data_IF_259007777857
#
_entry.id   IF_259007777857
#
_cell.length_a   1.000
_cell.length_b   1.000
_cell.length_c   1.000
_cell.angle_alpha   90.00
_cell.angle_beta   90.00
_cell.angle_gamma   90.00
#
_symmetry.space_group_name_H-M   'P 1'
#
loop_
_entity.id
_entity.type
_entity.pdbx_description
1 polymer ?
#
# COMPACT_ATOMS: atom_id res chain seq x y z
N UNK A 1 -78.81 16.67 36.50
CA UNK A 1 -77.83 17.37 37.79
C UNK A 1 -76.43 16.47 37.54
N UNK A 2 -75.96 17.26 37.87
CA UNK A 2 -74.48 17.69 36.41
C UNK A 2 -73.30 17.58 36.36
N UNK A 3 -73.13 17.66 34.80
CA UNK A 3 -71.84 17.63 34.17
C UNK A 3 -70.33 17.45 35.25
N UNK A 4 -69.38 16.90 35.04
CA UNK A 4 -67.70 17.50 34.69
C UNK A 4 -67.26 16.59 33.50
N UNK A 5 -67.73 17.71 32.79
CA UNK A 5 -66.31 17.08 31.39
C UNK A 5 -64.87 17.52 31.44
N UNK A 6 -64.28 16.84 31.41
CA UNK A 6 -62.38 17.51 30.74
C UNK A 6 -62.05 16.48 30.18
N UNK A 7 -61.82 16.98 29.06
CA UNK A 7 -60.88 16.83 28.07
C UNK A 7 -59.50 16.67 28.12
N UNK A 8 -58.30 15.86 28.37
CA UNK A 8 -56.96 16.79 28.27
C UNK A 8 -56.42 16.02 26.75
N UNK A 9 -56.66 17.36 26.36
CA UNK A 9 -55.66 17.94 24.87
C UNK A 9 -54.35 18.17 25.39
N UNK A 10 -52.92 17.76 24.36
CA UNK A 10 -51.75 18.33 24.39
C UNK A 10 -50.78 17.97 25.68
N UNK A 11 -49.54 17.65 25.29
CA UNK A 11 -48.49 17.80 24.35
C UNK A 11 -47.66 16.41 24.34
N UNK A 12 -47.07 16.03 23.55
CA UNK A 12 -46.23 15.02 23.02
C UNK A 12 -45.69 16.03 22.38
N UNK A 13 -44.29 16.76 23.33
CA UNK A 13 -43.10 16.86 22.17
C UNK A 13 -42.12 16.59 23.31
N UNK A 14 -41.34 15.34 23.01
CA UNK A 14 -39.94 15.21 23.48
C UNK A 14 -38.74 15.93 22.76
N UNK A 15 -38.24 17.15 22.92
CA UNK A 15 -37.08 17.91 22.63
C UNK A 15 -36.01 17.08 23.20
N UNK A 16 -36.20 15.68 22.40
CA UNK A 16 -34.47 15.18 22.33
C UNK A 16 -33.14 16.19 21.84
N UNK A 17 -32.83 17.01 22.54
CA UNK A 17 -31.44 17.82 21.99
C UNK A 17 -30.02 16.42 22.12
N UNK A 18 -30.46 15.70 20.67
CA UNK A 18 -28.81 15.17 20.88
C UNK A 18 -27.58 15.94 20.67
N UNK A 19 -27.02 16.38 21.48
CA UNK A 19 -26.19 16.72 21.60
C UNK A 19 -24.88 15.89 20.61
N UNK A 20 -24.52 16.27 19.66
CA UNK A 20 -23.41 15.62 18.74
C UNK A 20 -22.13 15.72 19.57
N UNK A 21 -21.79 14.97 20.41
CA UNK A 21 -20.59 15.00 20.90
C UNK A 21 -20.00 14.01 19.27
N UNK A 22 -19.18 14.31 18.41
CA UNK A 22 -18.55 14.17 17.51
C UNK A 22 -17.60 13.77 18.34
N UNK A 23 -17.10 12.28 18.70
CA UNK A 23 -15.39 12.46 18.82
C UNK A 23 -14.64 11.98 17.40
N UNK A 24 -14.44 13.07 17.90
CA UNK A 24 -12.88 13.15 16.67
C UNK A 24 -12.01 12.09 17.05
N UNK A 25 -11.83 10.44 16.73
CA UNK A 25 -11.44 9.50 16.80
C UNK A 25 -9.88 9.93 16.28
N UNK A 26 -9.06 10.23 17.01
CA UNK A 26 -7.88 10.39 16.81
C UNK A 26 -7.66 8.93 16.78
N UNK A 27 -6.98 9.29 15.00
CA UNK A 27 -6.68 7.88 14.40
C UNK A 27 -5.84 7.24 15.22
N UNK A 28 -5.87 6.18 15.83
CA UNK A 28 -5.88 5.39 17.00
C UNK A 28 -4.42 4.53 16.26
N UNK A 29 -3.46 5.24 16.42
CA UNK A 29 -2.22 4.20 15.66
C UNK A 29 -2.18 2.61 16.18
N UNK A 30 -3.13 2.36 16.25
CA UNK A 30 -3.25 0.10 16.29
C UNK A 30 -2.79 0.07 15.10
N UNK A 31 -1.32 -0.67 15.69
CA UNK A 31 0.05 -0.76 14.00
C UNK A 31 -1.49 -1.93 13.83
N UNK A 32 -1.49 -1.55 11.95
CA UNK A 32 -2.32 -2.73 11.36
C UNK A 32 -2.23 -4.12 11.62
N UNK A 33 -3.20 -4.90 12.40
CA UNK A 33 -2.70 -6.10 12.00
C UNK A 33 -3.90 -7.11 11.04
N UNK A 34 -4.83 -7.26 11.00
CA UNK A 34 -5.65 -8.08 9.85
C UNK A 34 -6.72 -7.18 9.61
N UNK A 35 -7.02 -6.94 8.42
CA UNK A 35 -8.41 -6.20 8.20
C UNK A 35 -8.05 -5.45 7.05
N UNK A 36 -8.66 -3.96 7.11
CA UNK A 36 -8.79 -3.10 5.47
C UNK A 36 -9.13 -2.15 7.03
N UNK A 37 -8.44 -1.04 6.38
CA UNK A 37 -7.78 0.57 7.21
C UNK A 37 -7.68 1.58 5.80
N UNK A 38 -9.34 2.70 5.98
CA UNK A 38 -9.09 3.95 5.29
C UNK A 38 -8.12 4.23 5.68
N UNK A 39 -6.76 4.54 4.40
CA UNK A 39 -6.38 5.59 4.79
C UNK A 39 -6.48 6.69 4.51
N UNK A 40 -5.41 7.77 5.81
CA UNK A 40 -5.84 9.33 5.69
C UNK A 40 -6.64 9.15 7.16
N UNK A 41 -8.04 7.86 7.28
CA UNK A 41 -8.65 8.34 8.36
C UNK A 41 -8.46 7.36 9.65
N UNK A 42 -7.49 6.19 9.11
CA UNK A 42 -7.50 4.93 10.17
C UNK A 42 -5.93 4.87 10.05
N UNK A 43 -5.52 4.77 8.77
CA UNK A 43 -3.89 4.29 8.60
C UNK A 43 -3.28 5.77 7.84
N UNK A 44 -2.21 6.31 8.44
CA UNK A 44 -1.63 7.44 7.80
C UNK A 44 -0.96 6.93 6.95
N UNK A 45 -0.41 7.75 5.83
CA UNK A 45 0.44 7.46 4.66
C UNK A 45 1.69 7.06 4.93
N UNK A 46 2.56 6.60 4.50
CA UNK A 46 4.05 6.41 5.13
C UNK A 46 4.75 5.04 4.52
N UNK A 47 5.81 4.98 5.13
CA UNK A 47 6.20 3.49 4.93
C UNK A 47 6.13 2.33 5.68
N UNK A 48 5.57 0.97 6.01
CA UNK A 48 5.39 0.21 6.72
C UNK A 48 5.99 -1.04 6.61
N UNK A 49 6.61 -1.50 8.44
CA UNK A 49 6.92 -3.13 7.76
C UNK A 49 5.92 -4.00 8.87
N UNK A 50 6.38 -4.94 8.07
CA UNK A 50 5.18 -6.49 8.89
C UNK A 50 6.08 -7.12 9.16
N UNK A 51 5.55 -8.17 9.96
CA UNK A 51 6.28 -9.23 10.62
C UNK A 51 6.32 -10.16 9.15
N UNK A 52 5.32 -10.02 8.73
CA UNK A 52 5.51 -11.03 7.57
C UNK A 52 4.58 -12.60 8.17
N UNK A 53 4.81 -13.55 7.52
CA UNK A 53 4.25 -14.84 7.56
C UNK A 53 5.47 -16.12 7.03
N UNK A 54 5.93 -16.79 7.59
CA UNK A 54 6.80 -18.16 6.61
C UNK A 54 5.77 -19.39 6.86
N UNK A 55 4.72 -19.51 6.85
CA UNK A 55 4.37 -21.08 7.06
C UNK A 55 4.02 -21.14 5.51
N UNK A 56 4.11 -22.72 5.45
CA UNK A 56 4.31 -23.14 3.82
C UNK A 56 2.82 -22.98 3.50
N UNK A 57 2.05 -23.30 3.49
CA UNK A 57 0.23 -22.65 3.48
C UNK A 57 -0.11 -21.85 3.42
N UNK A 58 0.14 -20.61 4.29
CA UNK A 58 -0.42 -19.37 4.64
C UNK A 58 0.58 -18.26 4.66
N UNK A 59 0.74 -17.52 3.39
CA UNK A 59 1.06 -16.09 2.87
C UNK A 59 1.00 -14.82 3.41
N UNK A 60 1.66 -13.79 3.96
CA UNK A 60 0.81 -12.36 4.25
C UNK A 60 0.51 -11.90 2.47
N UNK A 61 -0.90 -11.79 2.62
CA UNK A 61 -1.71 -11.02 1.75
C UNK A 61 -1.80 -9.56 2.06
N UNK A 62 -1.15 -8.80 1.12
CA UNK A 62 -1.83 -7.18 1.26
C UNK A 62 -1.91 -6.94 -0.20
N UNK A 63 -2.77 -5.69 0.09
CA UNK A 63 -3.65 -5.00 -0.82
C UNK A 63 -3.76 -3.04 -0.67
N UNK A 64 -3.33 -2.45 -1.52
CA UNK A 64 -3.71 -1.17 -1.45
C UNK A 64 -4.88 -1.13 -2.77
N UNK A 65 -5.77 0.02 -2.41
CA UNK A 65 -6.74 -0.11 -2.61
C UNK A 65 -7.25 1.27 -2.89
N UNK A 66 -8.02 1.63 -3.95
CA UNK A 66 -8.51 2.88 -4.65
C UNK A 66 -9.79 2.94 -4.28
N UNK A 67 -11.05 1.38 -3.67
CA UNK A 67 -11.96 1.29 -3.70
C UNK A 67 -12.12 0.35 -2.46
N UNK A 68 -12.78 0.43 -1.48
CA UNK A 68 -13.39 -0.84 -1.06
C UNK A 68 -14.61 -1.51 -1.19
N UNK A 69 -15.25 -1.93 -2.61
CA UNK A 69 -16.14 -2.73 -3.68
C UNK A 69 -16.29 -3.87 -3.72
N UNK A 70 -14.68 -4.39 -3.56
CA UNK A 70 -14.33 -5.92 -3.82
C UNK A 70 -14.15 -6.37 -4.78
N UNK A 71 -14.09 -5.53 -5.75
CA UNK A 71 -13.80 -5.48 -7.30
C UNK A 71 -12.18 -5.14 -7.49
N UNK A 72 -11.76 -6.22 -8.88
CA UNK A 72 -10.44 -6.37 -9.08
C UNK A 72 -9.87 -5.19 -9.69
N UNK A 73 -10.79 -4.31 -9.87
CA UNK A 73 -10.45 -2.72 -10.29
C UNK A 73 -10.10 -2.15 -9.73
N UNK A 74 -10.61 -2.44 -8.36
CA UNK A 74 -10.20 -0.75 -7.21
C UNK A 74 -8.24 -1.92 -6.95
N UNK A 75 -7.97 -2.66 -6.43
CA UNK A 75 -6.71 -3.17 -6.30
C UNK A 75 -5.59 -2.07 -7.12
N UNK A 76 -5.11 -1.54 -6.31
CA UNK A 76 -3.67 -0.66 -7.01
C UNK A 76 -2.63 -1.41 -7.03
N UNK A 77 -2.08 -2.06 -5.85
CA UNK A 77 -1.07 -3.04 -5.53
C UNK A 77 -1.16 -4.28 -4.62
N UNK A 78 -0.79 -5.52 -5.21
CA UNK A 78 -1.17 -6.20 -3.87
C UNK A 78 0.24 -7.56 -4.14
N UNK A 79 0.63 -7.77 -3.28
CA UNK A 79 1.56 -9.36 -3.10
C UNK A 79 0.94 -10.56 -2.28
N UNK A 80 1.59 -11.33 -2.46
CA UNK A 80 1.16 -12.89 -1.67
C UNK A 80 2.63 -13.59 -1.38
N UNK A 81 3.34 -13.38 -0.13
CA UNK A 81 4.47 -13.82 0.18
C UNK A 81 4.78 -14.39 1.52
N UNK A 82 5.42 -15.28 1.62
CA UNK A 82 5.81 -16.29 2.58
C UNK A 82 7.50 -15.92 3.32
N UNK A 83 7.53 -14.10 3.67
CA UNK A 83 8.96 -13.64 4.02
C UNK A 83 8.30 -13.24 5.59
N UNK A 84 9.76 -13.07 6.16
CA UNK A 84 9.35 -13.04 7.37
C UNK A 84 9.60 -11.20 7.59
N UNK A 85 9.90 -10.71 6.63
CA UNK A 85 9.68 -8.89 6.71
C UNK A 85 9.50 -8.54 4.80
N UNK A 86 8.18 -8.05 5.51
CA UNK A 86 7.21 -7.23 4.17
C UNK A 86 7.23 -5.63 4.56
N UNK A 87 8.10 -4.95 3.11
CA UNK A 87 8.01 -3.84 3.27
C UNK A 87 6.74 -3.17 1.96
N UNK A 88 6.02 -2.21 2.83
CA UNK A 88 4.99 -1.82 1.33
C UNK A 88 4.97 0.22 1.93
N UNK A 89 4.44 0.37 0.81
CA UNK A 89 4.57 2.12 0.99
C UNK A 89 3.14 2.36 0.57
N UNK A 90 2.47 3.18 1.75
CA UNK A 90 0.77 3.35 1.42
C UNK A 90 0.68 5.22 0.85
N UNK A 91 0.63 5.42 -0.02
CA UNK A 91 0.72 6.66 -0.44
C UNK A 91 -0.92 7.61 -0.14
N UNK A 92 -0.68 8.69 -0.53
CA UNK A 92 -2.19 9.23 0.25
C UNK A 92 -3.06 9.73 -1.07
N UNK A 93 -2.68 8.39 -1.71
CA UNK A 93 -3.91 8.49 -2.97
C UNK A 93 -4.43 7.32 -2.94
N UNK A 94 -4.08 6.25 -1.95
CA UNK A 94 -5.15 5.08 -1.56
C UNK A 94 -6.17 5.02 -0.61
N UNK A 95 -7.18 4.47 -1.13
CA UNK A 95 -7.92 4.99 -0.74
C UNK A 95 -8.47 3.57 1.16
N UNK A 96 -7.90 2.64 0.64
CA UNK A 96 -7.98 1.97 1.85
C UNK A 96 -6.65 0.87 1.33
N UNK A 97 -6.03 0.29 2.87
CA UNK A 97 -5.14 -0.68 2.95
C UNK A 97 -5.74 -2.03 3.25
N UNK A 98 -5.50 -3.14 2.82
CA UNK A 98 -5.93 -4.36 3.57
C UNK A 98 -4.67 -5.34 3.49
N UNK A 99 -5.06 -6.01 4.78
CA UNK A 99 -3.92 -7.03 5.19
C UNK A 99 -4.52 -8.53 6.00
N UNK A 100 -4.05 -9.40 5.38
CA UNK A 100 -4.35 -10.75 5.82
C UNK A 100 -3.53 -11.51 5.95
N UNK A 101 -3.24 -12.42 7.32
CA UNK A 101 -1.86 -12.98 7.65
C UNK A 101 -0.34 -12.14 7.72
N UNK A 102 -0.51 -11.04 7.84
CA UNK A 102 1.11 -10.54 7.60
C UNK A 102 1.28 -9.74 9.07
N UNK A 103 0.38 -10.28 10.11
CA UNK A 103 1.04 -10.13 11.29
C UNK A 103 0.75 -8.54 11.84
N UNK A 104 1.78 -8.24 12.56
CA UNK A 104 1.48 -6.74 12.59
C UNK A 104 2.30 -5.60 12.03
N UNK A 105 2.01 -4.89 11.37
CA UNK A 105 2.34 -3.18 10.53
C UNK A 105 2.92 -2.46 11.46
N UNK A 106 3.90 -2.15 11.39
CA UNK A 106 4.78 -0.48 11.94
C UNK A 106 5.32 0.42 11.15
N UNK A 107 4.67 1.38 11.03
CA UNK A 107 5.41 2.52 10.35
C UNK A 107 6.56 3.11 11.22
N UNK A 108 7.28 2.77 10.06
CA UNK A 108 9.18 2.79 9.93
C UNK A 108 9.51 4.25 8.90
N UNK A 109 8.60 5.12 8.30
CA UNK A 109 8.71 6.61 7.98
C UNK A 109 7.76 7.20 7.47
N UNK A 110 8.10 8.55 6.52
CA UNK A 110 7.39 8.73 5.64
C UNK A 110 7.75 8.13 3.52
N UNK A 111 6.53 8.65 3.39
CA UNK A 111 7.11 8.10 2.04
C UNK A 111 7.93 8.32 1.32
N UNK A 112 8.91 7.15 0.91
CA UNK A 112 10.42 7.34 0.63
C UNK A 112 10.18 8.24 -0.68
N UNK A 113 10.65 9.56 -0.93
CA UNK A 113 11.27 9.91 -2.40
C UNK A 113 11.96 9.21 -2.54
N UNK A 114 11.84 8.69 -3.37
CA UNK A 114 12.89 7.79 -4.60
C UNK A 114 13.95 9.20 -4.65
N UNK A 115 14.60 8.80 -4.48
CA UNK A 115 16.31 9.85 -4.93
C UNK A 115 15.80 10.23 -6.22
N UNK A 116 15.31 11.43 -6.81
CA UNK A 116 15.11 11.96 -8.05
C UNK A 116 16.34 11.38 -8.69
N UNK A 117 17.07 11.13 -10.09
CA UNK A 117 18.21 11.42 -10.79
C UNK A 117 18.96 12.01 -10.65
N UNK A 118 19.88 12.27 -9.45
CA UNK A 118 20.75 13.30 -9.24
C UNK A 118 20.68 13.85 -10.00
N UNK A 119 20.06 14.91 -10.40
CA UNK A 119 20.41 16.16 -11.43
C UNK A 119 21.93 16.97 -11.28
N UNK A 120 22.58 16.77 -9.84
CA UNK A 120 23.32 17.45 -9.75
C UNK A 120 24.52 16.66 -9.85
N UNK A 121 24.59 15.41 -10.31
CA UNK A 121 26.08 14.20 -10.40
C UNK A 121 26.86 14.41 -11.87
N UNK A 122 25.61 14.29 -13.23
CA UNK A 122 25.74 14.26 -14.62
C UNK A 122 25.00 13.82 -15.27
N UNK A 123 24.84 14.00 -16.37
CA UNK A 123 25.07 15.01 -17.20
C UNK A 123 24.14 16.01 -18.37
N UNK A 124 24.94 17.17 -18.01
CA UNK A 124 24.44 17.75 -19.39
C UNK A 124 24.76 16.91 -20.42
N UNK A 125 24.23 16.46 -21.40
CA UNK A 125 24.34 15.95 -22.42
C UNK A 125 23.01 15.79 -23.26
N UNK A 126 23.30 16.66 -24.11
CA UNK A 126 21.46 16.84 -24.79
C UNK A 126 22.01 15.80 -26.18
N UNK A 127 20.93 14.90 -26.12
CA UNK A 127 20.65 14.10 -27.27
C UNK A 127 19.09 14.21 -26.84
N UNK A 128 18.51 14.97 -27.92
CA UNK A 128 17.25 14.67 -28.61
C UNK A 128 17.90 14.35 -29.94
N UNK A 129 16.55 13.03 -30.75
CA UNK A 129 16.67 12.08 -32.16
C UNK A 129 17.15 10.85 -30.96
N UNK A 130 15.92 9.97 -31.29
CA UNK A 130 15.12 9.71 -32.18
C UNK A 130 14.46 8.06 -32.28
N UNK A 131 13.41 8.38 -33.15
CA UNK A 131 12.58 6.50 -33.10
C UNK A 131 13.54 5.45 -33.68
N UNK A 132 12.70 4.20 -32.80
CA UNK A 132 13.23 3.09 -33.64
C UNK A 132 13.94 2.60 -34.66
N UNK A 133 14.92 1.79 -34.38
CA UNK A 133 15.34 0.79 -35.61
C UNK A 133 15.64 -0.95 -35.00
N UNK A 134 14.93 -1.40 -35.43
CA UNK A 134 14.73 -3.33 -35.80
C UNK A 134 16.11 -3.69 -35.83
N UNK A 135 16.57 -4.90 -35.32
CA UNK A 135 17.51 -5.78 -35.96
C UNK A 135 18.02 -6.58 -35.00
N UNK A 136 18.02 -7.68 -34.50
CA UNK A 136 18.32 -9.26 -35.35
C UNK A 136 19.72 -9.35 -34.24
N UNK A 137 19.58 -10.33 -34.19
CA UNK A 137 20.93 -11.73 -33.54
C UNK A 137 22.06 -11.50 -34.49
N UNK A 138 23.43 -11.68 -34.64
CA UNK A 138 24.28 -12.13 -34.13
C UNK A 138 25.09 -13.11 -32.94
N UNK A 139 25.26 -14.58 -33.45
CA UNK A 139 26.37 -14.85 -32.69
C UNK A 139 27.30 -14.31 -33.08
N UNK A 140 28.69 -14.41 -31.75
CA UNK A 140 29.57 -14.81 -31.67
C UNK A 140 30.40 -16.21 -32.01
N UNK A 141 31.28 -16.19 -33.21
CA UNK A 141 31.75 -17.88 -33.51
C UNK A 141 33.33 -17.61 -33.20
N UNK A 142 33.99 -18.18 -32.96
CA UNK A 142 35.61 -18.65 -32.42
C UNK A 142 36.28 -17.99 -31.75
N UNK A 143 36.84 -18.80 -31.12
CA UNK A 143 38.53 -18.88 -31.31
C UNK A 143 39.10 -20.32 -30.52
N UNK A 144 39.65 -21.01 -30.85
CA UNK A 144 40.29 -22.23 -29.82
C UNK A 144 41.93 -21.94 -30.06
N UNK A 145 42.45 -22.56 -28.89
CA UNK A 145 43.66 -22.93 -29.16
C UNK A 145 44.91 -21.89 -29.92
N UNK A 146 46.00 -21.63 -28.60
CA UNK A 146 47.78 -22.24 -28.61
C UNK A 146 48.04 -23.05 -27.95
N UNK A 147 48.57 -23.83 -27.97
CA UNK A 147 49.62 -25.33 -27.81
C UNK A 147 50.46 -24.91 -26.82
N UNK A 148 51.02 -24.42 -26.19
CA UNK A 148 52.67 -24.67 -25.57
C UNK A 148 53.02 -25.57 -25.33
N UNK A 149 53.96 -25.76 -26.35
CA UNK A 149 54.90 -27.40 -25.72
C UNK A 149 56.40 -26.45 -25.55
N UNK A 150 56.72 -27.34 -24.40
CA UNK A 150 58.41 -27.22 -23.58
C UNK A 150 58.89 -28.52 -23.60
N UNK A 151 59.88 -28.76 -24.31
CA UNK A 151 60.70 -29.72 -24.21
C UNK A 151 62.02 -29.48 -23.03
N UNK A 152 62.50 -30.54 -22.15
CA UNK A 152 63.95 -30.29 -21.94
C UNK A 152 63.68 -30.27 -20.35
N UNK A 153 64.22 -31.32 -19.44
CA UNK A 153 65.23 -32.15 -19.74
C UNK A 153 65.07 -34.06 -18.67
#
# INVERSE_FOLDING_TARGET
MNKHAATIAGAFAAGLVFAGAGTASAAQTVAPGEGTYLVGAELAPGQYTASGQVDDYMGCYWKRLSGTTGEIDDIIASDYTHSEKVIVTVLPSDYAFESEYCGTWTRIGDIPVAPGPDLTSAAIGSAVVGSAVVGSAVLPLAAPLLMSGSAGL
#
